data_IF_655401492259
#
_entry.id   IF_655401492259
#
_cell.length_a   1.000
_cell.length_b   1.000
_cell.length_c   1.000
_cell.angle_alpha   90.00
_cell.angle_beta   90.00
_cell.angle_gamma   90.00
#
_symmetry.space_group_name_H-M   'P 1'
#
loop_
_entity.id
_entity.type
_entity.pdbx_description
1 polymer ?
#
# COMPACT_ATOMS: atom_id res chain seq x y z
N UNK A 1 -30.03 -101.78 -44.59
CA UNK A 1 -31.22 -100.18 -44.43
C UNK A 1 -30.16 -99.08 -44.56
N UNK A 2 -29.72 -98.79 -45.28
CA UNK A 2 -29.80 -97.57 -45.99
C UNK A 2 -29.87 -96.29 -45.15
N UNK A 3 -29.11 -95.44 -45.39
CA UNK A 3 -28.57 -94.85 -46.73
C UNK A 3 -26.98 -94.64 -46.47
N UNK A 4 -26.01 -94.72 -47.58
CA UNK A 4 -24.73 -94.44 -47.53
C UNK A 4 -25.43 -93.22 -48.98
N UNK A 5 -25.91 -92.11 -48.71
CA UNK A 5 -25.50 -91.10 -50.02
C UNK A 5 -25.60 -89.45 -49.58
N UNK A 6 -24.89 -88.48 -50.00
CA UNK A 6 -24.41 -87.92 -50.79
C UNK A 6 -23.03 -86.82 -50.86
N UNK A 7 -22.34 -86.64 -50.36
CA UNK A 7 -21.23 -85.39 -51.21
C UNK A 7 -20.15 -85.61 -50.90
N UNK A 8 -19.26 -86.45 -52.29
CA UNK A 8 -18.23 -87.23 -52.87
C UNK A 8 -18.11 -85.83 -53.81
N UNK A 9 -17.91 -84.64 -53.33
CA UNK A 9 -17.65 -83.10 -54.43
C UNK A 9 -16.64 -83.62 -55.03
N UNK A 10 -16.29 -84.03 -56.54
CA UNK A 10 -15.25 -84.18 -57.17
C UNK A 10 -14.61 -83.32 -57.14
N UNK A 11 -13.38 -83.23 -56.66
CA UNK A 11 -12.30 -82.53 -57.14
C UNK A 11 -11.97 -82.36 -58.43
N UNK A 12 -12.85 -81.55 -59.57
CA UNK A 12 -12.14 -81.16 -60.57
C UNK A 12 -10.51 -80.87 -60.58
N UNK A 13 -10.40 -81.81 -61.21
CA UNK A 13 -8.73 -81.66 -61.54
C UNK A 13 -8.38 -80.25 -62.21
N UNK A 14 -8.45 -79.02 -61.21
CA UNK A 14 -8.14 -77.62 -61.17
C UNK A 14 -6.49 -77.65 -62.00
N UNK A 15 -6.51 -78.10 -63.58
CA UNK A 15 -5.50 -77.85 -64.41
C UNK A 15 -4.88 -75.92 -63.85
N UNK A 16 -3.96 -75.82 -63.07
CA UNK A 16 -3.35 -74.67 -63.12
C UNK A 16 -2.60 -74.35 -64.28
N UNK A 17 -2.35 -73.33 -64.65
CA UNK A 17 -0.87 -72.75 -65.05
C UNK A 17 0.06 -72.28 -64.45
N UNK A 18 1.06 -72.51 -64.39
CA UNK A 18 2.10 -71.83 -64.26
C UNK A 18 1.69 -70.79 -63.16
N UNK A 19 1.32 -69.29 -64.42
CA UNK A 19 1.07 -68.09 -63.74
C UNK A 19 0.55 -68.20 -62.73
N UNK A 20 -0.97 -69.34 -63.04
CA UNK A 20 -1.87 -69.14 -61.73
C UNK A 20 -1.43 -69.77 -60.56
N UNK A 21 -0.69 -70.62 -60.75
CA UNK A 21 -0.62 -71.24 -59.68
C UNK A 21 0.34 -70.42 -58.55
N UNK A 22 1.46 -69.53 -59.18
CA UNK A 22 2.03 -68.88 -58.75
C UNK A 22 1.32 -67.55 -58.14
N UNK A 23 0.16 -67.22 -58.48
CA UNK A 23 -0.70 -66.03 -58.36
C UNK A 23 -1.35 -66.11 -56.83
N UNK A 24 -1.40 -67.56 -57.07
CA UNK A 24 -2.68 -68.36 -55.59
C UNK A 24 -1.70 -68.31 -54.68
N UNK A 25 -0.17 -69.11 -54.66
CA UNK A 25 0.39 -69.72 -54.01
C UNK A 25 0.69 -67.60 -53.29
N UNK A 26 1.21 -66.94 -53.97
CA UNK A 26 1.26 -65.59 -53.25
C UNK A 26 0.27 -64.85 -52.22
N UNK A 27 -1.01 -65.44 -52.96
CA UNK A 27 -2.45 -64.72 -52.31
C UNK A 27 -2.39 -65.74 -51.55
N UNK A 28 -2.43 -66.98 -50.88
CA UNK A 28 -2.62 -67.39 -49.45
C UNK A 28 -1.09 -66.86 -48.38
N UNK A 29 -0.23 -66.76 -48.85
CA UNK A 29 1.26 -66.02 -48.18
C UNK A 29 0.81 -65.05 -47.80
N UNK A 30 0.60 -64.21 -48.67
CA UNK A 30 -0.19 -63.03 -48.16
C UNK A 30 -0.98 -62.50 -46.91
N UNK A 31 -2.25 -63.67 -47.40
CA UNK A 31 -3.61 -63.29 -46.44
C UNK A 31 -2.93 -64.17 -44.90
N UNK A 32 -2.59 -65.23 -45.53
CA UNK A 32 -2.55 -66.08 -43.98
C UNK A 32 -1.04 -65.41 -43.05
N UNK A 33 0.11 -64.94 -43.20
CA UNK A 33 1.44 -64.67 -42.78
C UNK A 33 0.92 -62.89 -42.33
N UNK A 34 0.38 -62.80 -43.39
CA UNK A 34 1.00 -61.19 -43.31
C UNK A 34 1.99 -60.20 -43.06
N UNK A 35 2.01 -59.56 -41.59
CA UNK A 35 3.31 -59.03 -41.34
C UNK A 35 3.78 -59.20 -40.55
N UNK A 36 5.15 -60.06 -40.39
CA UNK A 36 5.61 -60.78 -39.34
C UNK A 36 7.48 -60.10 -38.90
N UNK A 37 7.63 -60.34 -37.81
CA UNK A 37 9.01 -59.85 -37.15
C UNK A 37 10.15 -60.62 -37.47
N UNK A 38 11.08 -60.59 -37.89
CA UNK A 38 11.96 -61.62 -38.30
C UNK A 38 13.93 -61.24 -37.75
N UNK A 39 14.59 -61.53 -37.11
CA UNK A 39 15.69 -61.76 -36.25
C UNK A 39 16.34 -62.59 -37.55
N UNK A 40 17.82 -62.03 -37.82
CA UNK A 40 19.15 -62.79 -38.73
C UNK A 40 19.71 -61.46 -39.26
N UNK A 41 20.82 -62.45 -39.74
CA UNK A 41 22.11 -61.93 -39.88
C UNK A 41 22.13 -62.02 -41.58
N UNK A 42 21.92 -60.47 -41.79
CA UNK A 42 22.18 -60.03 -42.91
C UNK A 42 23.51 -60.76 -43.59
N UNK A 43 23.33 -61.47 -45.26
CA UNK A 43 24.17 -61.57 -45.89
C UNK A 43 24.10 -61.22 -47.59
N UNK A 44 25.16 -61.34 -48.38
CA UNK A 44 24.92 -60.60 -49.73
C UNK A 44 23.97 -59.56 -50.36
N UNK A 45 24.52 -58.65 -49.20
CA UNK A 45 23.92 -57.22 -49.51
C UNK A 45 23.93 -56.78 -50.85
N UNK A 46 23.48 -56.63 -51.60
CA UNK A 46 23.51 -55.59 -52.85
C UNK A 46 22.62 -54.03 -52.73
N UNK A 47 23.33 -53.05 -52.57
CA UNK A 47 23.17 -51.59 -52.91
C UNK A 47 23.12 -51.04 -54.48
N UNK A 48 22.21 -51.52 -55.53
CA UNK A 48 22.49 -50.76 -56.34
C UNK A 48 21.96 -49.53 -56.90
N UNK A 49 22.13 -48.57 -58.10
CA UNK A 49 21.87 -47.55 -58.21
C UNK A 49 20.63 -46.75 -57.95
N UNK A 50 19.50 -48.17 -58.37
CA UNK A 50 18.24 -48.19 -58.61
C UNK A 50 17.78 -47.66 -56.66
N UNK A 51 18.72 -47.87 -55.88
CA UNK A 51 17.87 -47.60 -54.73
C UNK A 51 17.43 -48.51 -53.94
N UNK A 52 16.63 -49.49 -54.42
CA UNK A 52 16.25 -50.69 -53.94
C UNK A 52 17.31 -51.80 -53.38
N UNK A 53 17.00 -52.20 -51.97
CA UNK A 53 18.67 -53.53 -51.73
C UNK A 53 17.58 -54.67 -51.01
N UNK A 54 19.06 -55.54 -51.88
CA UNK A 54 18.60 -57.19 -51.71
C UNK A 54 19.61 -57.41 -50.52
N UNK A 55 18.91 -58.66 -50.19
CA UNK A 55 19.79 -59.13 -49.56
C UNK A 55 19.26 -60.66 -48.96
N UNK A 56 19.94 -61.38 -48.58
CA UNK A 56 19.54 -62.60 -47.68
C UNK A 56 19.49 -62.30 -46.14
N UNK A 57 18.16 -63.24 -45.59
CA UNK A 57 18.39 -63.03 -44.11
C UNK A 57 18.81 -64.66 -43.73
N UNK A 58 19.50 -64.78 -43.04
CA UNK A 58 19.96 -66.15 -42.17
C UNK A 58 19.69 -66.23 -41.03
N UNK A 59 19.54 -67.30 -40.98
CA UNK A 59 19.69 -68.28 -39.27
C UNK A 59 20.57 -69.34 -39.25
N UNK A 60 20.64 -70.27 -38.08
CA UNK A 60 21.55 -71.36 -38.52
C UNK A 60 21.32 -72.50 -39.07
N UNK A 61 19.70 -71.91 -39.60
CA UNK A 61 19.34 -73.36 -40.14
C UNK A 61 18.53 -73.20 -41.62
N UNK A 62 18.81 -71.54 -41.88
CA UNK A 62 17.46 -71.32 -42.77
C UNK A 62 18.06 -69.97 -43.56
N UNK A 63 18.07 -69.96 -44.85
CA UNK A 63 18.06 -68.34 -45.48
C UNK A 63 16.99 -67.90 -46.42
N UNK A 64 16.48 -66.63 -46.16
CA UNK A 64 15.23 -66.12 -46.99
C UNK A 64 15.88 -64.72 -47.89
N UNK A 65 15.35 -65.22 -49.18
CA UNK A 65 15.56 -63.69 -50.07
C UNK A 65 15.17 -62.77 -49.59
N UNK A 66 15.62 -60.98 -49.16
CA UNK A 66 15.09 -60.43 -49.31
C UNK A 66 15.02 -59.15 -49.76
N UNK A 67 13.82 -58.19 -50.11
CA UNK A 67 14.20 -57.17 -50.97
C UNK A 67 13.37 -55.85 -50.10
N UNK A 68 14.22 -54.81 -50.17
CA UNK A 68 13.33 -53.05 -49.55
C UNK A 68 13.81 -52.26 -50.61
N UNK A 69 12.10 -51.63 -50.11
CA UNK A 69 11.88 -50.31 -51.30
C UNK A 69 12.67 -49.26 -51.06
N UNK A 70 13.10 -48.42 -51.92
CA UNK A 70 13.72 -47.17 -51.57
C UNK A 70 12.76 -46.06 -50.89
N UNK A 71 11.71 -46.25 -51.04
CA UNK A 71 10.65 -45.83 -50.12
C UNK A 71 10.83 -45.83 -48.13
N UNK A 72 11.23 -47.49 -48.31
CA UNK A 72 11.29 -47.81 -46.67
C UNK A 72 13.10 -48.02 -46.09
N UNK A 73 13.90 -48.13 -47.20
CA UNK A 73 15.22 -47.89 -46.35
C UNK A 73 15.48 -46.58 -46.08
N UNK A 74 15.42 -45.58 -46.66
CA UNK A 74 15.20 -43.89 -46.41
C UNK A 74 15.09 -43.78 -44.92
N UNK A 75 14.30 -44.98 -44.15
CA UNK A 75 13.62 -44.75 -42.71
C UNK A 75 14.88 -45.65 -41.97
N UNK A 76 15.67 -46.39 -42.65
CA UNK A 76 16.56 -46.68 -41.46
C UNK A 76 17.72 -45.85 -41.16
N UNK A 77 18.15 -45.81 -39.91
CA UNK A 77 19.05 -45.13 -39.59
C UNK A 77 20.58 -45.26 -39.40
N UNK A 78 20.60 -46.38 -39.79
CA UNK A 78 21.80 -47.08 -39.68
C UNK A 78 21.98 -47.41 -41.02
N UNK A 79 23.62 -47.76 -41.57
CA UNK A 79 24.00 -48.34 -42.85
C UNK A 79 24.10 -49.84 -42.54
N UNK A 80 23.30 -50.70 -43.43
CA UNK A 80 23.50 -52.07 -43.04
C UNK A 80 24.86 -52.91 -43.98
N UNK A 81 25.43 -53.74 -43.08
CA UNK A 81 26.52 -54.11 -43.83
C UNK A 81 26.38 -55.60 -43.48
N UNK A 82 27.31 -56.57 -44.25
CA UNK A 82 27.26 -58.58 -44.72
C UNK A 82 27.65 -58.25 -43.14
N UNK A 83 27.14 -59.30 -42.42
CA UNK A 83 27.30 -59.97 -40.96
C UNK A 83 26.65 -58.96 -39.89
N UNK A 84 25.76 -57.96 -40.40
CA UNK A 84 25.68 -57.59 -39.53
C UNK A 84 23.91 -58.28 -38.28
N UNK A 85 23.49 -58.56 -37.67
CA UNK A 85 22.54 -59.13 -36.79
C UNK A 85 21.20 -57.79 -36.71
N UNK A 86 20.34 -58.17 -37.65
CA UNK A 86 19.03 -57.60 -37.84
C UNK A 86 17.91 -58.07 -36.95
N UNK A 87 16.85 -56.86 -36.70
CA UNK A 87 15.13 -57.34 -36.72
C UNK A 87 14.54 -56.28 -37.76
N UNK A 88 13.69 -57.30 -38.70
CA UNK A 88 13.41 -56.67 -39.33
C UNK A 88 11.75 -57.32 -39.66
N UNK A 89 11.22 -56.44 -40.06
CA UNK A 89 9.49 -56.22 -39.89
C UNK A 89 9.33 -56.28 -41.46
N UNK A 90 9.28 -57.74 -41.83
CA UNK A 90 8.31 -58.05 -43.50
C UNK A 90 6.91 -58.50 -43.61
N UNK A 91 6.85 -58.37 -44.82
CA UNK A 91 6.18 -58.83 -45.18
C UNK A 91 6.04 -60.34 -46.08
N UNK A 92 5.60 -61.45 -46.03
CA UNK A 92 5.65 -62.98 -46.90
C UNK A 92 5.21 -62.75 -48.51
N UNK A 93 5.51 -62.68 -49.02
CA UNK A 93 5.53 -63.01 -50.58
C UNK A 93 6.20 -63.47 -51.35
N UNK A 94 5.85 -63.93 -53.07
CA UNK A 94 6.53 -64.72 -53.71
C UNK A 94 7.01 -63.87 -55.03
N UNK A 95 8.27 -64.01 -55.42
CA UNK A 95 8.23 -63.66 -56.44
C UNK A 95 7.60 -64.39 -58.13
N UNK A 96 6.74 -63.55 -58.21
CA UNK A 96 5.81 -64.82 -59.81
C UNK A 96 6.20 -65.05 -61.41
N UNK A 97 7.63 -63.90 -61.38
CA UNK A 97 8.01 -64.67 -62.51
C UNK A 97 8.83 -65.69 -62.10
N UNK A 98 9.65 -65.95 -61.17
CA UNK A 98 10.36 -67.22 -60.74
C UNK A 98 10.07 -68.20 -59.66
N UNK A 99 9.04 -67.66 -59.16
CA UNK A 99 8.17 -68.79 -58.55
C UNK A 99 9.04 -68.63 -57.05
N UNK A 100 9.99 -67.57 -56.74
CA UNK A 100 10.83 -68.00 -55.68
C UNK A 100 9.93 -67.36 -54.21
N UNK A 101 10.62 -67.60 -53.21
CA UNK A 101 10.00 -67.16 -51.98
C UNK A 101 11.08 -66.20 -51.41
N UNK A 102 9.98 -64.75 -51.02
CA UNK A 102 10.81 -63.69 -50.70
C UNK A 102 9.91 -62.96 -49.79
N UNK A 103 11.08 -61.95 -48.70
CA UNK A 103 10.96 -61.04 -47.60
C UNK A 103 10.97 -59.53 -47.81
N UNK A 104 9.57 -59.17 -48.18
CA UNK A 104 9.42 -57.47 -48.22
C UNK A 104 9.72 -56.58 -46.89
N UNK A 105 10.86 -55.95 -47.24
CA UNK A 105 10.81 -55.99 -45.81
C UNK A 105 10.53 -53.86 -45.52
N UNK A 106 9.83 -53.59 -44.50
CA UNK A 106 9.24 -52.65 -44.47
C UNK A 106 10.62 -51.55 -43.58
N UNK A 107 10.48 -52.30 -42.27
CA UNK A 107 10.84 -51.54 -41.07
C UNK A 107 13.02 -52.21 -40.79
N UNK A 108 13.45 -51.95 -40.29
CA UNK A 108 14.86 -52.47 -40.25
C UNK A 108 15.53 -52.05 -38.95
N UNK A 109 16.13 -52.92 -37.93
CA UNK A 109 16.40 -52.43 -36.60
C UNK A 109 17.66 -52.99 -36.19
N UNK A 110 19.02 -52.79 -35.86
CA UNK A 110 20.03 -53.68 -35.05
C UNK A 110 19.31 -54.85 -34.54
N UNK A 111 19.73 -56.04 -34.21
CA UNK A 111 18.86 -56.64 -33.30
C UNK A 111 19.21 -56.63 -32.15
N UNK A 112 20.64 -55.87 -31.38
CA UNK A 112 21.11 -56.05 -30.53
C UNK A 112 20.25 -55.01 -29.45
N UNK A 113 19.60 -53.93 -29.95
CA UNK A 113 18.68 -52.94 -29.21
C UNK A 113 16.99 -53.86 -29.01
N UNK A 114 16.45 -54.55 -30.09
CA UNK A 114 15.34 -54.90 -29.36
C UNK A 114 15.72 -56.22 -28.74
N UNK A 115 16.39 -57.11 -28.60
CA UNK A 115 16.39 -57.55 -27.52
C UNK A 115 16.70 -57.66 -26.47
N UNK A 116 17.67 -56.36 -26.32
CA UNK A 116 17.81 -55.42 -25.09
C UNK A 116 15.91 -54.91 -24.34
N UNK A 117 15.71 -53.93 -25.33
CA UNK A 117 14.25 -53.81 -25.02
C UNK A 117 13.24 -54.74 -24.23
N UNK A 118 13.50 -56.16 -25.28
CA UNK A 118 12.49 -57.05 -24.71
C UNK A 118 13.06 -57.73 -22.76
N UNK A 119 14.15 -58.10 -22.66
CA UNK A 119 14.90 -58.27 -21.72
C UNK A 119 14.20 -56.96 -20.48
N UNK A 120 14.56 -56.19 -20.69
CA UNK A 120 14.38 -54.55 -19.82
C UNK A 120 12.88 -54.52 -19.05
N UNK A 121 11.56 -54.73 -20.67
CA UNK A 121 10.39 -54.63 -20.13
C UNK A 121 10.07 -55.83 -19.22
N UNK A 122 10.45 -57.51 -19.44
CA UNK A 122 10.29 -58.40 -18.86
C UNK A 122 10.88 -58.43 -17.28
N UNK A 123 12.35 -57.84 -17.11
CA UNK A 123 12.55 -58.34 -16.04
C UNK A 123 11.64 -56.85 -15.05
N UNK A 124 11.77 -55.95 -15.89
CA UNK A 124 10.79 -54.53 -15.21
C UNK A 124 9.07 -54.82 -14.53
N UNK A 125 8.53 -55.97 -15.48
CA UNK A 125 7.31 -56.32 -14.87
C UNK A 125 7.67 -57.30 -13.62
N UNK A 126 8.79 -57.99 -13.97
CA UNK A 126 9.13 -58.83 -12.95
C UNK A 126 9.48 -58.35 -11.47
N UNK A 127 10.28 -57.80 -11.64
CA UNK A 127 10.68 -56.80 -10.30
C UNK A 127 9.98 -56.17 -9.50
N UNK A 128 9.21 -55.40 -10.50
CA UNK A 128 7.61 -54.74 -10.43
C UNK A 128 6.24 -55.75 -9.52
N UNK A 129 6.33 -56.50 -10.39
CA UNK A 129 5.89 -57.33 -9.57
C UNK A 129 5.78 -58.37 -7.89
N UNK A 130 7.00 -58.43 -7.84
CA UNK A 130 7.88 -58.45 -6.50
C UNK A 130 7.76 -57.04 -5.76
N UNK A 131 6.95 -56.19 -5.79
CA UNK A 131 6.87 -55.04 -5.36
C UNK A 131 8.38 -53.96 -4.82
N UNK A 132 9.07 -54.36 -5.62
CA UNK A 132 10.98 -54.05 -5.28
C UNK A 132 10.73 -52.13 -5.73
N UNK A 133 9.82 -51.52 -6.52
CA UNK A 133 9.25 -50.46 -7.18
C UNK A 133 8.31 -49.57 -6.64
N UNK A 134 8.29 -50.30 -5.07
CA UNK A 134 6.88 -49.86 -4.73
C UNK A 134 7.56 -48.45 -3.51
N UNK A 135 6.36 -47.78 -3.61
CA UNK A 135 6.71 -46.12 -3.46
C UNK A 135 6.79 -46.58 -1.64
N UNK A 136 6.39 -46.85 -1.16
CA UNK A 136 6.27 -47.38 0.78
C UNK A 136 7.79 -48.09 0.70
N UNK A 137 8.32 -48.40 0.12
CA UNK A 137 9.69 -49.00 0.56
C UNK A 137 11.02 -47.60 0.24
N UNK A 138 10.67 -46.55 -0.28
CA UNK A 138 11.85 -45.39 -1.14
C UNK A 138 11.62 -45.11 0.27
N UNK A 139 13.08 -44.91 0.47
CA UNK A 139 13.46 -43.99 1.84
C UNK A 139 13.32 -41.84 1.42
N UNK A 140 13.13 -41.02 2.96
CA UNK A 140 13.18 -40.08 1.72
C UNK A 140 14.76 -39.18 2.16
N UNK A 141 15.17 -38.85 1.19
CA UNK A 141 16.07 -38.24 1.21
C UNK A 141 16.45 -37.20 2.59
N UNK A 142 17.68 -37.30 2.90
CA UNK A 142 18.61 -36.04 4.40
C UNK A 142 17.99 -34.96 4.03
N UNK A 143 17.69 -33.70 4.22
CA UNK A 143 17.64 -32.22 4.00
C UNK A 143 18.81 -31.89 4.15
N UNK A 144 19.53 -32.32 5.20
CA UNK A 144 20.94 -31.84 5.00
C UNK A 144 21.59 -33.21 5.39
N UNK A 145 22.47 -33.69 4.01
CA UNK A 145 23.18 -34.39 4.26
C UNK A 145 24.74 -34.05 5.46
N UNK A 146 25.12 -34.93 6.07
CA UNK A 146 26.53 -34.39 6.95
C UNK A 146 27.43 -35.10 5.79
N UNK A 147 27.46 -35.91 5.22
CA UNK A 147 28.36 -36.82 3.88
C UNK A 147 27.38 -37.16 2.71
N UNK A 148 27.93 -37.12 1.46
CA UNK A 148 27.68 -37.75 0.41
C UNK A 148 29.09 -39.34 -0.25
N UNK A 149 28.19 -39.79 -0.56
CA UNK A 149 28.77 -41.38 -1.55
C UNK A 149 28.96 -40.92 -2.84
N UNK A 150 29.95 -41.10 -3.61
CA UNK A 150 29.45 -40.89 -5.07
C UNK A 150 30.29 -42.28 -5.88
N UNK A 151 29.29 -43.22 -6.16
CA UNK A 151 29.61 -44.52 -6.59
C UNK A 151 29.47 -44.34 -8.37
N UNK A 152 30.37 -44.26 -9.00
CA UNK A 152 30.82 -43.69 -10.40
C UNK A 152 32.63 -44.08 -10.59
N UNK A 153 32.47 -43.70 -11.63
CA UNK A 153 34.03 -44.23 -12.51
C UNK A 153 34.57 -42.83 -11.69
N UNK A 154 36.24 -43.34 -11.47
CA UNK A 154 37.59 -42.23 -10.98
C UNK A 154 38.16 -41.39 -11.68
N UNK A 155 37.57 -41.32 -12.94
CA UNK A 155 38.00 -40.86 -14.60
C UNK A 155 37.01 -40.14 -15.00
N UNK A 156 35.48 -40.22 -15.02
CA UNK A 156 34.79 -39.74 -15.67
C UNK A 156 34.35 -38.43 -15.73
N UNK A 157 33.45 -37.65 -16.59
CA UNK A 157 33.22 -36.64 -16.88
C UNK A 157 32.45 -36.49 -15.79
N UNK A 158 31.29 -37.12 -15.31
CA UNK A 158 29.81 -37.45 -14.48
C UNK A 158 30.73 -37.14 -12.87
N UNK A 159 32.01 -37.64 -12.32
CA UNK A 159 32.70 -37.38 -11.66
C UNK A 159 32.79 -35.73 -11.14
N UNK A 160 33.57 -35.35 -12.28
CA UNK A 160 33.60 -33.91 -12.41
C UNK A 160 32.51 -32.76 -12.21
N UNK A 161 31.64 -33.42 -13.02
CA UNK A 161 30.37 -32.20 -13.16
C UNK A 161 30.07 -32.40 -11.70
N UNK A 162 29.59 -33.69 -11.17
CA UNK A 162 28.85 -33.58 -9.95
C UNK A 162 29.57 -32.57 -8.87
N UNK A 163 31.12 -32.87 -8.56
CA UNK A 163 32.40 -32.40 -7.59
C UNK A 163 32.31 -30.99 -7.96
N UNK A 164 32.46 -30.38 -9.41
CA UNK A 164 31.60 -29.36 -9.64
C UNK A 164 30.26 -28.36 -8.88
N UNK A 165 29.54 -29.26 -8.78
CA UNK A 165 28.37 -28.87 -8.25
C UNK A 165 27.96 -28.82 -6.95
N UNK A 166 28.78 -29.84 -6.50
CA UNK A 166 28.64 -29.84 -4.96
C UNK A 166 29.47 -28.72 -3.88
N UNK A 167 31.00 -28.62 -4.85
CA UNK A 167 31.88 -27.86 -4.44
C UNK A 167 31.18 -26.16 -4.55
N UNK A 168 30.43 -25.86 -5.40
CA UNK A 168 29.69 -24.63 -5.98
C UNK A 168 28.25 -24.84 -4.46
N UNK A 169 27.67 -25.57 -4.10
CA UNK A 169 26.35 -25.37 -3.73
C UNK A 169 26.67 -25.52 -1.63
N UNK A 170 27.45 -26.89 -1.56
CA UNK A 170 27.88 -27.25 -0.74
C UNK A 170 29.41 -27.68 -0.09
N UNK A 171 30.01 -26.54 -0.21
CA UNK A 171 31.63 -26.92 -0.40
C UNK A 171 32.31 -27.43 1.12
N UNK A 172 31.01 -26.99 1.86
CA UNK A 172 31.09 -28.38 3.37
C UNK A 172 30.73 -29.79 3.52
N UNK A 173 30.45 -30.00 2.22
CA UNK A 173 29.94 -31.34 2.50
C UNK A 173 30.71 -32.26 2.08
N UNK A 174 31.23 -33.10 3.00
CA UNK A 174 32.53 -34.12 2.10
C UNK A 174 32.14 -35.01 1.42
N UNK A 175 32.68 -35.35 0.29
CA UNK A 175 32.10 -35.97 -0.46
C UNK A 175 33.47 -37.53 -0.56
N UNK A 176 32.95 -38.96 -0.48
CA UNK A 176 33.30 -39.46 -0.56
C UNK A 176 33.11 -40.85 -1.40
N UNK A 177 34.20 -41.27 -2.33
CA UNK A 177 34.26 -41.22 -3.44
C UNK A 177 34.51 -42.81 -3.77
N UNK A 178 33.50 -43.99 -3.87
CA UNK A 178 33.50 -45.11 -4.09
C UNK A 178 33.70 -45.47 -5.72
N UNK A 179 35.11 -45.77 -5.97
CA UNK A 179 35.32 -45.82 -7.27
C UNK A 179 35.05 -46.97 -8.18
N UNK A 180 34.42 -47.11 -9.12
CA UNK A 180 33.23 -48.19 -9.87
C UNK A 180 33.52 -48.28 -11.03
N UNK A 181 33.78 -49.55 -11.95
CA UNK A 181 33.22 -49.33 -13.56
C UNK A 181 31.98 -49.31 -13.58
N UNK A 182 31.53 -48.52 -14.16
CA UNK A 182 30.05 -48.09 -14.87
C UNK A 182 29.88 -48.21 -16.48
N UNK A 183 30.33 -49.39 -16.48
CA UNK A 183 30.37 -49.92 -17.83
C UNK A 183 30.93 -51.25 -18.19
N UNK A 184 29.84 -52.62 -18.95
CA UNK A 184 30.79 -53.53 -18.92
C UNK A 184 30.34 -54.48 -18.08
N UNK A 185 30.26 -56.09 -18.45
CA UNK A 185 29.61 -56.83 -17.05
C UNK A 185 30.68 -56.88 -15.86
N UNK A 186 31.70 -56.57 -15.91
CA UNK A 186 32.45 -56.07 -14.56
C UNK A 186 31.88 -55.11 -14.10
N UNK A 187 31.20 -54.43 -13.82
CA UNK A 187 30.41 -53.18 -13.92
C UNK A 187 29.57 -53.47 -12.42
N UNK A 188 29.40 -54.71 -13.49
CA UNK A 188 27.66 -55.10 -12.33
C UNK A 188 28.42 -55.55 -11.07
N UNK A 189 29.07 -56.19 -10.43
CA UNK A 189 29.52 -56.67 -9.51
C UNK A 189 30.10 -55.73 -8.62
N UNK A 190 31.29 -54.50 -9.22
CA UNK A 190 31.76 -53.51 -8.70
C UNK A 190 30.62 -52.81 -8.00
N UNK A 191 29.74 -52.53 -8.57
CA UNK A 191 28.50 -51.53 -8.02
C UNK A 191 27.80 -51.91 -6.75
N UNK A 192 27.56 -53.09 -7.10
CA UNK A 192 26.95 -54.54 -6.32
C UNK A 192 28.00 -54.23 -4.79
N UNK A 193 29.47 -54.36 -5.06
CA UNK A 193 30.21 -54.17 -4.08
C UNK A 193 30.34 -52.83 -3.01
N UNK A 194 30.19 -51.96 -4.35
CA UNK A 194 30.84 -50.29 -3.98
C UNK A 194 29.64 -50.25 -2.94
N UNK A 195 28.06 -50.31 -3.09
CA UNK A 195 26.86 -50.27 -2.75
C UNK A 195 26.93 -51.33 -1.32
N UNK A 196 27.79 -51.86 -1.05
CA UNK A 196 27.65 -53.26 -0.43
C UNK A 196 28.93 -52.64 0.71
N UNK A 197 29.86 -52.00 0.58
CA UNK A 197 30.90 -51.20 1.21
C UNK A 197 30.60 -49.99 2.25
N UNK A 198 29.81 -49.10 1.05
CA UNK A 198 28.87 -48.17 1.48
C UNK A 198 28.49 -48.39 2.71
N UNK A 199 27.48 -49.27 2.53
CA UNK A 199 26.52 -49.51 4.12
C UNK A 199 27.61 -50.14 5.12
N UNK A 200 27.94 -50.67 4.92
CA UNK A 200 29.42 -51.54 5.96
C UNK A 200 30.29 -50.07 6.62
N UNK A 201 30.63 -49.29 5.36
CA UNK A 201 31.20 -48.30 6.38
C UNK A 201 30.44 -46.97 7.14
N UNK A 202 29.29 -46.98 6.54
CA UNK A 202 27.62 -46.05 7.11
C UNK A 202 28.58 -44.42 7.60
N UNK A 203 29.65 -43.92 5.97
CA UNK A 203 30.08 -42.85 6.54
C UNK A 203 29.56 -41.86 5.52
N UNK A 204 28.46 -42.01 5.01
CA UNK A 204 28.11 -41.21 4.27
C UNK A 204 26.15 -41.57 4.14
N UNK A 205 25.41 -39.84 4.53
CA UNK A 205 24.10 -40.56 4.47
C UNK A 205 23.15 -40.47 3.23
N UNK A 206 23.91 -40.36 1.93
CA UNK A 206 23.31 -40.41 0.75
C UNK A 206 24.06 -40.98 -0.14
N UNK A 207 23.82 -42.33 -0.98
CA UNK A 207 24.54 -42.49 -2.36
C UNK A 207 24.20 -41.72 -3.16
N UNK A 208 25.14 -41.56 -4.46
CA UNK A 208 24.58 -41.00 -5.70
C UNK A 208 25.44 -42.20 -6.44
N UNK A 209 24.52 -43.13 -7.12
CA UNK A 209 24.96 -44.41 -8.44
C UNK A 209 24.61 -43.64 -9.54
N UNK A 210 25.52 -43.31 -10.72
CA UNK A 210 25.88 -42.45 -11.60
C UNK A 210 26.57 -43.04 -12.44
N UNK A 211 26.13 -42.25 -14.09
CA UNK A 211 27.05 -42.65 -15.40
C UNK A 211 26.43 -41.30 -15.99
N UNK A 212 27.07 -40.91 -16.67
CA UNK A 212 26.56 -39.68 -17.92
C UNK A 212 26.60 -40.18 -18.87
N UNK A 213 26.06 -39.59 -20.24
CA UNK A 213 25.47 -40.32 -21.25
C UNK A 213 26.47 -41.46 -21.79
N UNK A 214 26.00 -42.40 -22.73
CA UNK A 214 26.37 -43.65 -23.24
C UNK A 214 25.62 -43.94 -24.01
N UNK A 215 25.80 -44.97 -24.72
CA UNK A 215 24.53 -46.09 -25.49
C UNK A 215 23.56 -47.12 -24.61
N UNK A 216 22.68 -47.63 -25.56
CA UNK A 216 21.77 -48.28 -24.43
C UNK A 216 22.85 -50.05 -23.76
N UNK A 217 23.59 -50.18 -24.72
CA UNK A 217 24.67 -51.11 -23.97
C UNK A 217 25.80 -50.57 -23.10
N UNK A 218 26.27 -49.47 -23.59
CA UNK A 218 26.84 -49.03 -22.52
C UNK A 218 26.12 -48.67 -20.53
N UNK A 219 25.14 -48.64 -20.95
CA UNK A 219 24.07 -48.09 -19.31
C UNK A 219 23.42 -49.49 -19.57
N UNK A 220 23.71 -50.65 -20.06
CA UNK A 220 23.06 -52.01 -19.85
C UNK A 220 22.92 -52.37 -17.96
N UNK A 221 24.34 -52.31 -17.60
CA UNK A 221 24.95 -52.36 -16.48
C UNK A 221 23.60 -52.26 -14.99
N UNK A 222 23.29 -50.98 -15.37
CA UNK A 222 22.30 -50.46 -14.58
C UNK A 222 20.98 -51.04 -14.95
N UNK A 223 20.54 -52.11 -15.30
CA UNK A 223 19.11 -52.94 -16.25
C UNK A 223 19.39 -54.35 -15.39
N UNK A 224 20.39 -54.72 -14.89
CA UNK A 224 20.48 -56.03 -14.26
C UNK A 224 20.35 -56.29 -12.69
N UNK A 225 19.47 -57.16 -12.54
CA UNK A 225 18.70 -57.75 -11.03
C UNK A 225 19.33 -57.55 -9.97
N UNK A 226 20.68 -57.84 -9.87
CA UNK A 226 21.57 -57.43 -9.11
C UNK A 226 21.84 -56.11 -8.60
N UNK A 227 21.70 -55.29 -9.62
CA UNK A 227 21.89 -53.93 -9.44
C UNK A 227 20.96 -53.02 -8.71
N UNK A 228 20.04 -53.36 -9.12
CA UNK A 228 18.54 -52.75 -8.65
C UNK A 228 18.38 -53.33 -7.60
N UNK A 229 18.48 -54.73 -7.15
CA UNK A 229 18.18 -55.78 -5.47
C UNK A 229 19.44 -55.27 -4.49
N UNK A 230 20.31 -54.46 -5.03
CA UNK A 230 21.39 -53.81 -4.32
C UNK A 230 21.22 -52.62 -4.06
N UNK A 231 20.59 -51.55 -5.14
CA UNK A 231 20.14 -50.48 -4.48
C UNK A 231 19.02 -50.59 -3.77
N UNK A 232 18.24 -50.95 -4.12
CA UNK A 232 16.91 -51.08 -3.34
C UNK A 232 16.89 -51.62 -1.77
N UNK A 233 18.07 -52.49 -1.89
CA UNK A 233 18.49 -53.22 -0.56
C UNK A 233 19.58 -52.34 0.57
N UNK A 234 20.16 -51.05 -0.26
CA UNK A 234 20.77 -50.53 0.51
C UNK A 234 20.17 -49.58 2.02
N UNK A 235 20.86 -50.07 3.05
CA UNK A 235 20.46 -48.89 4.38
C UNK A 235 20.50 -47.13 4.23
N UNK A 236 21.31 -46.78 3.48
CA UNK A 236 21.44 -45.59 2.66
C UNK A 236 20.86 -45.11 2.14
N UNK A 237 19.93 -44.25 1.68
CA UNK A 237 19.09 -43.72 0.38
C UNK A 237 19.85 -43.48 -0.46
N UNK A 238 19.25 -43.78 -2.08
CA UNK A 238 20.33 -44.34 -3.08
C UNK A 238 19.51 -43.13 -4.34
N UNK A 239 20.39 -42.25 -4.83
CA UNK A 239 19.92 -41.30 -6.25
C UNK A 239 20.08 -42.33 -6.91
N UNK A 240 19.67 -42.33 -8.03
CA UNK A 240 19.82 -43.00 -9.66
C UNK A 240 20.43 -41.96 -10.51
N UNK A 241 21.03 -41.71 -11.11
CA UNK A 241 21.18 -40.74 -11.53
C UNK A 241 22.34 -41.46 -13.21
N UNK A 242 21.51 -42.04 -14.02
CA UNK A 242 22.11 -42.88 -15.07
C UNK A 242 22.02 -42.18 -16.50
N UNK A 243 22.72 -41.78 -17.21
CA UNK A 243 21.79 -40.90 -18.60
C UNK A 243 21.53 -39.41 -18.60
N UNK A 244 20.80 -39.41 -19.36
CA UNK A 244 19.86 -38.01 -19.92
C UNK A 244 18.36 -38.74 -19.24
N UNK A 245 16.98 -37.46 -19.48
CA UNK A 245 15.90 -37.62 -19.15
C UNK A 245 15.31 -38.50 -19.87
N UNK A 246 15.68 -38.90 -21.17
CA UNK A 246 15.30 -40.12 -22.14
C UNK A 246 15.30 -41.43 -21.90
N UNK A 247 16.76 -41.39 -20.91
CA UNK A 247 16.86 -42.90 -20.58
C UNK A 247 17.17 -43.49 -19.30
N UNK A 248 15.52 -43.83 -19.11
CA UNK A 248 15.56 -44.84 -17.94
C UNK A 248 15.67 -45.94 -17.55
N UNK A 249 16.47 -46.33 -16.97
CA UNK A 249 16.81 -48.14 -16.52
C UNK A 249 16.03 -48.70 -15.18
N UNK A 250 16.23 -49.64 -15.13
CA UNK A 250 15.58 -50.22 -13.86
C UNK A 250 16.29 -49.89 -12.57
N UNK A 251 17.82 -49.41 -12.12
CA UNK A 251 18.53 -48.69 -11.26
C UNK A 251 17.63 -47.40 -10.92
N UNK A 252 17.07 -46.48 -11.68
CA UNK A 252 16.24 -45.74 -11.80
C UNK A 252 14.81 -46.02 -11.05
N UNK A 253 13.87 -47.05 -10.93
CA UNK A 253 12.68 -47.53 -10.34
C UNK A 253 12.89 -48.35 -9.12
N UNK A 254 14.40 -48.67 -9.02
CA UNK A 254 14.98 -49.35 -7.81
C UNK A 254 15.13 -48.32 -6.62
N UNK A 255 16.08 -47.23 -7.11
CA UNK A 255 16.62 -46.01 -6.35
C UNK A 255 15.41 -45.69 -5.49
N UNK A 256 15.69 -44.62 -4.78
CA UNK A 256 14.79 -43.69 -3.49
C UNK A 256 14.48 -42.56 -4.20
N UNK A 257 15.52 -42.22 -5.37
CA UNK A 257 15.05 -41.01 -6.01
C UNK A 257 16.05 -41.17 -7.19
N UNK A 258 15.08 -41.09 -8.53
CA UNK A 258 15.91 -40.39 -9.75
C UNK A 258 16.20 -39.11 -10.03
N UNK A 259 17.47 -39.07 -10.36
CA UNK A 259 17.86 -37.61 -10.74
C UNK A 259 18.06 -37.97 -12.69
N UNK A 260 17.37 -36.84 -13.27
CA UNK A 260 17.71 -36.98 -15.15
C UNK A 260 19.21 -36.98 -15.16
N UNK A 261 20.37 -36.44 -14.09
CA UNK A 261 22.05 -36.40 -14.52
C UNK A 261 22.22 -36.37 -13.44
N UNK A 262 24.14 -36.90 -13.40
CA UNK A 262 24.69 -36.68 -12.68
C UNK A 262 24.97 -35.58 -11.72
N UNK A 263 25.03 -34.17 -12.31
CA UNK A 263 24.65 -32.93 -12.10
C UNK A 263 23.59 -32.69 -11.40
N UNK A 264 22.19 -32.59 -11.81
CA UNK A 264 20.60 -32.85 -10.94
C UNK A 264 21.06 -33.61 -9.78
N UNK A 265 21.75 -35.18 -9.92
CA UNK A 265 21.83 -35.49 -8.64
C UNK A 265 22.53 -34.97 -7.24
N UNK A 266 23.66 -34.17 -7.98
CA UNK A 266 24.25 -33.28 -6.84
C UNK A 266 23.91 -32.53 -6.54
N UNK A 267 22.63 -31.59 -7.34
CA UNK A 267 21.62 -30.52 -7.26
C UNK A 267 20.65 -30.90 -5.77
N UNK A 268 20.02 -32.30 -6.10
CA UNK A 268 18.79 -32.50 -5.17
C UNK A 268 19.53 -32.54 -4.03
N UNK A 269 20.91 -33.70 -3.51
CA UNK A 269 21.51 -34.05 -2.71
C UNK A 269 22.37 -32.52 -1.93
N UNK A 270 22.69 -31.31 -2.75
CA UNK A 270 22.95 -30.60 -2.08
C UNK A 270 22.35 -29.62 -1.73
N UNK A 271 22.33 -29.23 0.20
CA UNK A 271 21.50 -28.14 0.43
C UNK A 271 22.26 -26.98 0.08
N UNK A 272 21.28 -25.95 -0.41
CA UNK A 272 21.82 -24.56 -0.98
C UNK A 272 21.84 -23.51 0.13
N UNK A 273 23.75 -23.49 -0.16
CA UNK A 273 24.69 -22.48 1.82
C UNK A 273 23.64 -21.10 1.39
N UNK A 274 23.76 -20.97 0.20
CA UNK A 274 23.36 -19.33 -0.59
C UNK A 274 22.09 -18.96 0.68
N UNK A 275 21.08 -19.62 0.29
CA UNK A 275 19.85 -19.54 0.79
C UNK A 275 19.64 -19.39 2.46
N UNK A 276 20.41 -20.55 2.89
CA UNK A 276 21.07 -20.57 4.62
C UNK A 276 21.43 -19.51 5.10
N UNK A 277 22.33 -18.79 4.11
CA UNK A 277 23.02 -17.85 4.45
C UNK A 277 22.06 -16.25 4.78
N UNK A 278 21.51 -16.40 3.88
CA UNK A 278 20.48 -15.59 3.65
C UNK A 278 19.02 -15.52 4.75
N UNK A 279 18.89 -16.90 4.70
CA UNK A 279 18.02 -16.71 5.96
C UNK A 279 18.25 -16.42 7.34
N UNK A 280 19.71 -16.63 7.91
CA UNK A 280 20.28 -16.03 8.84
C UNK A 280 20.47 -14.72 8.96
N UNK A 281 20.80 -13.75 8.33
CA UNK A 281 21.02 -12.47 7.96
C UNK A 281 19.61 -11.95 8.05
N UNK A 282 18.26 -12.82 7.20
CA UNK A 282 17.08 -12.13 7.77
C UNK A 282 16.22 -12.25 8.79
N UNK A 283 16.90 -13.71 9.92
CA UNK A 283 16.51 -13.69 11.10
C UNK A 283 16.96 -12.58 11.88
N UNK A 284 18.27 -12.50 11.59
CA UNK A 284 19.07 -11.82 12.49
C UNK A 284 18.32 -9.81 12.30
N UNK A 285 18.02 -9.64 11.00
CA UNK A 285 17.34 -8.61 10.78
C UNK A 285 15.90 -8.23 11.44
N UNK A 286 15.02 -9.27 11.58
CA UNK A 286 14.19 -9.79 12.25
C UNK A 286 14.05 -9.29 13.95
N UNK A 287 14.79 -10.15 14.47
CA UNK A 287 15.47 -10.18 15.60
C UNK A 287 15.82 -8.40 16.13
N UNK A 288 16.84 -8.00 15.20
CA UNK A 288 17.08 -6.44 15.70
C UNK A 288 15.60 -5.49 15.40
N UNK A 289 15.12 -6.19 14.62
CA UNK A 289 13.56 -4.87 14.68
C UNK A 289 12.88 -5.12 15.80
N UNK A 290 12.67 -6.86 16.21
CA UNK A 290 11.97 -6.50 17.30
C UNK A 290 12.39 -6.19 18.91
N UNK A 291 13.66 -6.33 19.04
CA UNK A 291 14.18 -5.96 20.31
C UNK A 291 14.20 -4.30 19.92
N UNK A 292 14.06 -3.47 19.17
CA UNK A 292 14.04 -2.16 18.72
C UNK A 292 12.58 -1.38 18.89
N UNK A 293 11.36 -2.52 18.56
CA UNK A 293 10.36 -2.11 18.97
C UNK A 293 9.86 -2.57 20.25
N UNK A 294 10.09 -3.20 21.06
CA UNK A 294 10.20 -3.82 22.23
C UNK A 294 10.40 -2.49 23.23
N UNK A 295 11.76 -2.12 22.84
CA UNK A 295 12.33 -0.59 23.74
C UNK A 295 11.64 0.36 23.22
N UNK A 296 11.10 0.78 22.16
CA UNK A 296 10.40 1.75 21.71
C UNK A 296 9.15 1.83 22.54
N UNK A 297 8.50 0.88 22.40
CA UNK A 297 7.46 0.44 23.19
C UNK A 297 7.24 0.89 24.92
N UNK A 298 8.07 -0.07 25.65
CA UNK A 298 8.73 0.51 26.76
C UNK A 298 8.94 1.86 27.61
N UNK A 299 9.92 2.36 26.48
CA UNK A 299 9.97 3.93 26.65
C UNK A 299 9.23 4.79 26.91
N UNK A 300 7.98 4.30 25.30
CA UNK A 300 6.91 5.15 25.49
C UNK A 300 5.85 4.85 26.86
N UNK A 301 5.49 3.56 26.99
CA UNK A 301 5.37 3.51 28.15
C UNK A 301 5.41 3.74 29.65
N UNK A 302 6.89 4.02 30.25
CA UNK A 302 7.39 4.80 30.74
C UNK A 302 7.03 6.00 30.76
N UNK A 303 7.52 7.19 29.80
CA UNK A 303 6.88 8.18 29.23
C UNK A 303 5.63 8.75 29.67
N UNK A 304 4.63 7.65 29.24
CA UNK A 304 3.19 7.72 29.53
C UNK A 304 2.86 7.68 31.67
N UNK A 305 3.72 6.78 32.05
CA UNK A 305 3.78 6.79 33.29
C UNK A 305 4.30 7.46 34.24
N UNK A 306 5.32 8.23 33.73
CA UNK A 306 6.07 9.52 34.81
C UNK A 306 4.90 10.45 34.16
N UNK A 307 4.35 10.97 33.24
CA UNK A 307 3.51 12.13 32.88
C UNK A 307 2.43 11.78 33.65
N UNK A 308 1.37 10.74 34.18
CA UNK A 308 0.70 10.30 34.81
C UNK A 308 1.12 10.61 36.48
N UNK A 309 1.90 9.93 37.14
CA UNK A 309 2.74 10.39 38.06
C UNK A 309 2.71 11.88 38.18
N UNK A 310 3.37 12.67 37.23
CA UNK A 310 3.42 13.78 37.24
C UNK A 310 2.07 14.83 37.47
N UNK A 311 1.01 14.43 37.02
CA UNK A 311 -0.17 15.46 37.15
C UNK A 311 -1.05 14.43 37.87
N UNK A 312 -0.92 13.30 38.82
CA UNK A 312 -1.29 13.01 39.94
C UNK A 312 -0.69 13.22 41.22
N UNK A 313 0.66 13.70 41.04
CA UNK A 313 1.09 14.86 42.26
C UNK A 313 0.23 15.18 43.23
N UNK A 314 0.20 14.93 44.10
CA UNK A 314 -0.37 15.28 45.60
C UNK A 314 0.00 16.31 45.67
N UNK A 315 0.73 16.72 45.75
CA UNK A 315 1.25 18.23 45.96
C UNK A 315 1.39 19.37 44.89
N UNK A 316 1.28 18.85 43.75
CA UNK A 316 0.60 20.08 43.27
C UNK A 316 -0.64 20.65 43.29
N UNK A 317 -1.50 19.28 43.35
CA UNK A 317 -3.01 18.89 43.63
C UNK A 317 -3.40 20.53 44.59
N UNK A 318 -2.63 20.27 45.74
CA UNK A 318 -2.50 20.91 46.89
C UNK A 318 -1.96 22.20 47.23
N UNK A 319 -1.12 22.26 46.38
CA UNK A 319 -0.83 23.99 45.83
C UNK A 319 -1.64 24.83 45.00
N UNK A 320 -2.27 24.28 44.14
CA UNK A 320 -3.27 24.79 43.36
C UNK A 320 -4.42 25.17 44.02
N UNK A 321 -4.84 24.58 44.82
CA UNK A 321 -6.07 24.75 45.70
C UNK A 321 -5.89 25.55 46.80
N UNK A 322 -4.36 25.49 47.76
CA UNK A 322 -4.22 26.54 48.60
C UNK A 322 -3.87 28.11 47.58
N UNK A 323 -3.60 28.18 46.81
CA UNK A 323 -3.96 29.52 45.78
C UNK A 323 -5.15 29.90 45.49
N UNK A 324 -5.78 28.89 44.97
CA UNK A 324 -7.15 29.30 45.01
C UNK A 324 -8.08 29.54 46.22
N UNK A 325 -7.98 28.98 47.60
CA UNK A 325 -8.48 29.36 49.23
C UNK A 325 -7.80 30.82 48.84
N UNK A 326 -6.52 30.78 48.80
CA UNK A 326 -5.97 32.28 49.25
C UNK A 326 -6.85 33.47 47.86
N UNK A 327 -6.99 33.19 47.11
CA UNK A 327 -7.63 34.07 45.98
C UNK A 327 -9.23 34.50 46.51
N UNK A 328 -10.16 33.05 47.01
CA UNK A 328 -11.36 33.28 47.56
C UNK A 328 -11.32 33.78 48.56
N UNK A 329 -10.44 34.34 49.64
CA UNK A 329 -10.57 34.70 50.57
C UNK A 329 -10.15 36.22 50.07
N UNK A 330 -9.38 36.45 49.67
CA UNK A 330 -9.05 38.08 48.98
C UNK A 330 -10.11 38.69 48.85
N UNK A 331 -10.73 37.30 47.43
CA UNK A 331 -12.06 38.13 47.36
C UNK A 331 -13.20 38.67 48.14
N UNK A 332 -13.13 37.59 49.24
CA UNK A 332 -14.14 38.28 50.14
C UNK A 332 -14.47 39.47 51.00
N UNK A 333 -12.94 39.27 51.15
CA UNK A 333 -12.42 39.88 52.09
C UNK A 333 -12.83 41.50 51.23
N UNK A 334 -12.56 41.99 50.28
CA UNK A 334 -12.96 42.91 49.67
C UNK A 334 -14.22 43.21 49.42
N UNK A 335 -14.96 42.47 48.77
CA UNK A 335 -16.49 42.44 49.11
C UNK A 335 -17.33 42.80 50.02
N UNK A 336 -16.61 42.13 51.52
CA UNK A 336 -16.99 42.92 52.73
C UNK A 336 -16.50 44.22 52.92
N UNK A 337 -15.33 44.70 52.27
CA UNK A 337 -15.22 45.67 52.85
C UNK A 337 -16.00 46.91 52.02
N UNK A 338 -15.99 46.15 50.96
CA UNK A 338 -17.02 47.30 49.57
C UNK A 338 -18.04 47.08 50.03
N UNK A 339 -18.99 46.26 50.70
CA UNK A 339 -20.60 46.71 51.18
C UNK A 339 -19.94 47.31 52.11
N UNK A 340 -19.48 46.90 53.29
CA UNK A 340 -19.44 47.92 54.51
C UNK A 340 -19.62 49.60 54.01
N UNK A 341 -18.01 49.81 53.45
CA UNK A 341 -18.29 51.09 52.80
C UNK A 341 -19.71 51.59 52.11
N UNK A 342 -20.01 50.88 51.37
CA UNK A 342 -21.35 51.34 50.65
C UNK A 342 -22.64 51.36 51.85
N UNK A 343 -23.05 50.51 52.78
CA UNK A 343 -23.71 50.73 53.89
C UNK A 343 -22.96 51.81 54.69
N UNK A 344 -21.82 52.42 55.26
CA UNK A 344 -21.55 53.68 55.72
C UNK A 344 -21.90 54.93 55.13
N UNK A 345 -21.58 54.75 53.83
CA UNK A 345 -21.73 55.73 53.01
C UNK A 345 -23.27 55.76 52.71
N UNK A 346 -23.92 55.08 52.49
CA UNK A 346 -25.57 55.00 52.54
C UNK A 346 -26.35 55.89 53.90
N UNK A 347 -25.91 55.46 54.71
CA UNK A 347 -26.25 55.75 56.01
C UNK A 347 -25.58 57.72 56.17
N UNK A 348 -24.36 57.92 55.87
CA UNK A 348 -24.08 59.19 55.78
C UNK A 348 -25.00 60.25 54.85
N UNK A 349 -25.33 59.84 53.87
CA UNK A 349 -26.38 60.29 52.60
C UNK A 349 -27.67 60.47 53.55
N UNK A 350 -28.29 59.12 53.98
CA UNK A 350 -29.55 59.41 54.85
C UNK A 350 -29.59 60.44 56.09
N UNK A 351 -28.40 60.43 56.56
CA UNK A 351 -27.77 61.68 57.82
C UNK A 351 -28.13 63.04 57.77
N UNK A 352 -27.26 63.19 56.45
CA UNK A 352 -26.98 64.83 55.36
C UNK A 352 -28.47 64.82 54.97
N UNK A 353 -29.76 63.92 54.53
CA UNK A 353 -30.56 64.20 54.00
C UNK A 353 -31.64 64.68 55.22
N UNK A 354 -31.74 63.68 56.39
CA UNK A 354 -32.58 64.01 57.58
C UNK A 354 -32.00 65.36 58.12
N UNK A 355 -30.59 66.01 57.66
CA UNK A 355 -30.79 67.06 58.65
C UNK A 355 -30.64 68.65 58.30
N UNK A 356 -30.58 68.40 56.91
CA UNK A 356 -30.99 69.06 55.38
C UNK A 356 -32.63 69.71 55.11
N UNK A 357 -33.07 68.29 56.00
CA UNK A 357 -34.86 68.22 55.97
C UNK A 357 -35.31 68.83 57.52
N UNK A 358 -34.68 69.03 58.38
CA UNK A 358 -35.05 69.33 59.67
C UNK A 358 -35.80 70.53 59.66
N UNK A 359 -36.87 70.00 60.52
CA UNK A 359 -37.82 71.64 60.67
C UNK A 359 -37.38 73.18 61.05
N UNK A 360 -35.79 73.03 62.11
CA UNK A 360 -35.22 74.40 62.20
C UNK A 360 -34.32 74.85 60.81
N UNK A 361 -34.06 74.09 59.83
CA UNK A 361 -33.02 74.89 58.71
C UNK A 361 -34.28 74.94 57.84
N UNK A 362 -35.27 74.05 57.63
CA UNK A 362 -36.23 74.52 56.81
C UNK A 362 -36.83 75.78 57.32
N UNK A 363 -37.68 76.12 58.67
CA UNK A 363 -37.38 77.42 59.20
C UNK A 363 -36.80 77.98 59.18
N UNK A 364 -35.48 77.92 59.21
CA UNK A 364 -34.67 79.31 59.05
C UNK A 364 -34.49 80.10 57.77
N UNK A 365 -34.60 78.71 56.95
CA UNK A 365 -34.13 79.14 55.64
C UNK A 365 -35.43 79.87 54.68
N UNK A 366 -37.19 79.65 55.14
CA UNK A 366 -38.23 80.11 55.44
C UNK A 366 -38.15 81.31 56.20
N UNK A 367 -37.54 81.57 57.16
CA UNK A 367 -37.48 83.39 57.99
C UNK A 367 -36.87 84.02 57.01
N UNK A 368 -35.71 83.43 56.42
CA UNK A 368 -34.20 84.41 55.61
C UNK A 368 -34.92 85.07 54.34
N UNK A 369 -35.85 83.52 53.60
CA UNK A 369 -36.53 84.46 52.51
C UNK A 369 -37.54 85.31 52.40
N UNK A 370 -38.38 84.89 53.49
CA UNK A 370 -39.50 85.89 54.29
C UNK A 370 -38.84 87.40 54.30
N UNK A 371 -37.45 87.44 55.61
CA UNK A 371 -37.28 88.57 55.50
C UNK A 371 -37.07 89.05 54.53
N UNK A 372 -35.90 88.69 53.62
CA UNK A 372 -35.06 89.07 51.89
C UNK A 372 -36.34 89.52 50.94
N UNK A 373 -37.48 89.03 51.36
CA UNK A 373 -39.09 89.50 50.53
C UNK A 373 -39.80 90.98 50.48
N UNK A 374 -39.45 90.87 52.20
CA UNK A 374 -40.08 91.96 52.90
C UNK A 374 -39.44 93.09 52.34
N UNK A 375 -38.12 92.81 52.97
CA UNK A 375 -37.14 94.03 52.58
C UNK A 375 -36.97 94.68 51.31
N UNK A 376 -37.00 93.73 50.08
CA UNK A 376 -37.21 94.33 49.01
C UNK A 376 -38.48 94.93 48.64
N UNK A 377 -39.30 94.33 49.34
CA UNK A 377 -40.87 95.24 48.92
C UNK A 377 -40.39 95.96 49.54
N UNK A 378 -40.52 96.54 50.39
CA UNK A 378 -40.03 98.48 51.55
C UNK A 378 -39.20 98.94 50.32
N UNK A 379 -38.55 98.23 49.94
CA UNK A 379 -37.22 99.12 49.10
C UNK A 379 -38.29 99.55 47.93
N UNK A 380 -38.55 98.92 46.89
CA UNK A 380 -39.72 98.80 45.73
C UNK A 380 -40.75 99.65 45.94
N UNK A 381 -41.55 99.73 47.33
CA UNK A 381 -42.62 100.82 47.69
C UNK A 381 -41.91 102.35 47.63
N UNK A 382 -40.88 102.51 48.48
CA UNK A 382 -40.89 103.28 48.89
C UNK A 382 -40.40 104.13 47.49
N UNK A 383 -39.44 103.63 46.59
CA UNK A 383 -38.76 103.65 45.57
C UNK A 383 -39.98 104.19 44.25
N UNK A 384 -41.50 103.59 44.32
CA UNK A 384 -42.20 103.95 44.15
C UNK A 384 -43.13 105.23 44.05
N UNK A 385 -43.12 105.52 45.24
CA UNK A 385 -43.56 106.95 46.04
C UNK A 385 -43.14 107.64 45.86
N UNK A 386 -41.38 108.25 45.58
CA UNK A 386 -40.71 108.77 45.65
C UNK A 386 -40.96 109.14 44.11
N UNK A 387 -40.81 108.76 43.25
CA UNK A 387 -41.07 108.72 41.66
C UNK A 387 -42.41 109.04 41.79
N UNK A 388 -43.47 108.89 42.38
CA UNK A 388 -44.54 109.16 42.29
C UNK A 388 -44.97 110.72 42.68
N UNK A 389 -43.72 110.99 44.00
CA UNK A 389 -44.03 112.67 44.45
C UNK A 389 -43.16 113.52 43.18
N UNK A 390 -41.93 113.18 42.91
CA UNK A 390 -41.44 113.74 41.51
C UNK A 390 -41.95 114.27 41.03
N UNK A 391 -42.82 112.97 40.23
CA UNK A 391 -43.73 113.37 38.36
C UNK A 391 -44.48 114.35 38.99
N UNK A 392 -45.17 114.14 40.01
CA UNK A 392 -46.22 115.68 41.04
C UNK A 392 -45.46 116.53 41.05
N UNK A 393 -44.63 116.65 41.12
CA UNK A 393 -43.92 118.18 41.26
C UNK A 393 -43.62 119.00 40.71
N UNK A 394 -42.98 118.10 39.15
CA UNK A 394 -42.71 118.14 38.04
C UNK A 394 -43.62 118.69 37.34
N UNK A 395 -44.85 118.47 37.46
CA UNK A 395 -46.15 118.57 36.88
C UNK A 395 -46.61 120.12 37.12
N UNK A 396 -46.48 120.34 38.93
CA UNK A 396 -47.02 121.46 39.53
C UNK A 396 -46.35 122.65 39.05
N UNK A 397 -45.25 122.79 39.16
CA UNK A 397 -44.16 123.99 38.47
C UNK A 397 -44.46 124.24 37.19
N UNK A 398 -44.39 122.74 36.15
CA UNK A 398 -45.14 123.82 34.90
C UNK A 398 -46.29 124.16 35.12
N UNK A 399 -47.22 123.43 35.48
CA UNK A 399 -48.57 124.66 35.50
C UNK A 399 -48.13 125.97 36.14
N UNK A 400 -47.33 126.31 37.15
CA UNK A 400 -46.95 127.83 37.85
C UNK A 400 -45.75 128.67 36.39
N UNK A 401 -45.54 127.83 35.59
CA UNK A 401 -44.56 128.65 34.44
C UNK A 401 -45.80 129.56 33.42
N UNK A 402 -46.92 129.08 33.48
CA UNK A 402 -47.98 130.08 32.44
C UNK A 402 -48.77 130.52 32.76
N UNK A 403 -48.86 131.34 33.83
CA UNK A 403 -49.48 131.99 34.11
C UNK A 403 -49.40 133.37 33.67
N UNK A 404 -50.36 134.61 33.74
CA UNK A 404 -49.84 136.11 33.45
C UNK A 404 -50.15 136.65 34.82
N UNK A 405 -50.41 136.47 35.67
CA UNK A 405 -50.36 136.90 36.68
C UNK A 405 -48.95 137.03 37.22
N UNK A 406 -47.90 136.22 37.09
CA UNK A 406 -46.73 135.81 37.78
C UNK A 406 -45.81 137.10 36.88
N UNK A 407 -46.65 137.65 35.30
CA UNK A 407 -45.83 138.47 34.67
C UNK A 407 -45.83 139.84 35.58
N UNK A 408 -46.92 139.87 36.00
CA UNK A 408 -47.03 141.85 36.75
C UNK A 408 -46.43 141.75 37.73
N UNK A 409 -46.10 140.05 38.63
CA UNK A 409 -45.79 140.38 39.63
C UNK A 409 -44.09 140.27 39.50
N UNK A 410 -43.59 140.62 38.55
CA UNK A 410 -42.07 140.84 38.45
C UNK A 410 -41.67 142.40 38.47
N UNK A 411 -43.03 143.22 38.18
CA UNK A 411 -42.67 144.69 38.15
C UNK A 411 -42.70 145.63 37.06
N UNK A 412 -43.12 144.51 36.25
CA UNK A 412 -43.91 145.35 34.70
C UNK A 412 -45.35 145.92 34.41
N UNK A 413 -45.42 147.13 34.01
CA UNK A 413 -47.08 147.55 34.04
C UNK A 413 -47.55 147.97 32.74
N UNK A 414 -48.61 147.94 32.89
CA UNK A 414 -49.06 148.30 31.62
C UNK A 414 -49.74 149.27 31.76
N UNK A 415 -49.22 150.68 30.67
CA UNK A 415 -49.80 151.71 30.77
C UNK A 415 -50.80 151.37 29.82
N UNK A 416 -52.09 151.98 29.50
CA UNK A 416 -53.28 152.69 28.89
C UNK A 416 -53.62 153.85 28.62
N UNK A 417 -54.07 154.30 27.63
CA UNK A 417 -55.22 155.39 27.42
C UNK A 417 -56.38 155.28 28.26
N UNK A 418 -57.15 156.31 28.53
CA UNK A 418 -57.97 156.46 29.53
C UNK A 418 -59.50 155.40 28.42
N UNK A 419 -59.22 155.08 27.27
CA UNK A 419 -60.23 154.34 26.67
C UNK A 419 -60.32 153.05 26.80
N UNK A 420 -58.68 152.69 27.45
CA UNK A 420 -58.51 151.10 27.91
C UNK A 420 -57.67 150.82 26.70
N UNK A 421 -57.03 151.25 25.82
CA UNK A 421 -56.21 151.11 25.05
C UNK A 421 -54.35 150.84 25.37
N UNK A 422 -54.07 149.84 24.91
CA UNK A 422 -52.71 149.25 25.29
C UNK A 422 -51.39 150.37 24.57
N UNK A 423 -50.76 151.26 25.88
CA UNK A 423 -49.80 151.81 25.07
C UNK A 423 -48.35 150.91 25.28
N UNK A 424 -48.25 150.75 24.46
CA UNK A 424 -46.29 149.96 23.93
C UNK A 424 -45.40 150.80 23.27
N UNK A 425 -45.93 152.20 22.35
CA UNK A 425 -44.85 152.42 21.95
C UNK A 425 -45.12 154.13 22.05
N UNK A 426 -43.81 155.31 22.37
CA UNK A 426 -43.94 156.30 23.11
C UNK A 426 -44.46 157.13 21.84
N UNK A 427 -44.13 156.60 20.87
CA UNK A 427 -44.94 157.97 20.00
C UNK A 427 -46.92 157.84 19.93
N UNK A 428 -47.25 157.13 20.57
CA UNK A 428 -48.88 156.93 20.85
C UNK A 428 -49.70 157.72 21.71
N UNK A 429 -48.63 158.86 22.25
CA UNK A 429 -48.43 159.78 23.20
C UNK A 429 -48.37 161.20 22.89
N UNK A 430 -49.02 162.07 23.08
CA UNK A 430 -48.79 163.86 23.02
C UNK A 430 -48.55 164.17 24.51
N UNK A 431 -47.52 165.32 24.41
CA UNK A 431 -47.01 166.22 25.68
C UNK A 431 -48.38 166.79 26.62
N UNK A 432 -48.95 166.86 27.02
CA UNK A 432 -50.55 166.96 28.13
C UNK A 432 -51.67 166.32 27.99
N UNK A 433 -51.12 165.01 27.51
CA UNK A 433 -51.93 163.88 27.44
C UNK A 433 -51.90 163.07 28.76
N UNK A 434 -53.45 162.81 29.28
CA UNK A 434 -53.61 161.64 30.32
C UNK A 434 -53.63 160.39 30.03
N UNK A 435 -52.96 159.61 30.93
CA UNK A 435 -52.57 157.91 30.75
C UNK A 435 -53.15 157.02 32.10
N UNK A 436 -53.27 156.12 32.09
CA UNK A 436 -53.74 155.04 33.28
C UNK A 436 -52.17 153.70 33.07
N UNK A 437 -51.77 153.71 34.50
CA UNK A 437 -50.34 152.52 34.41
C UNK A 437 -51.13 151.87 35.46
N UNK A 438 -51.37 150.33 34.91
CA UNK A 438 -51.70 149.18 36.10
C UNK A 438 -50.61 148.71 36.61
N UNK A 439 -50.59 148.53 37.63
CA UNK A 439 -48.75 147.82 38.27
C UNK A 439 -49.59 146.35 38.65
N UNK A 440 -49.07 145.17 39.00
CA UNK A 440 -48.85 144.48 40.08
C UNK A 440 -50.33 144.74 41.21
N UNK A 441 -50.19 145.86 41.74
CA UNK A 441 -51.35 146.22 42.31
C UNK A 441 -51.68 147.83 41.86
N UNK A 442 -53.08 147.86 42.07
CA UNK A 442 -53.52 149.24 41.94
C UNK A 442 -53.51 150.33 40.55
N UNK A 443 -53.49 151.08 40.15
CA UNK A 443 -53.66 151.88 38.70
C UNK A 443 -53.14 153.42 39.25
N UNK A 444 -52.44 153.85 38.13
CA UNK A 444 -52.24 155.62 38.66
C UNK A 444 -52.51 156.28 37.26
N UNK A 445 -53.34 157.43 37.54
CA UNK A 445 -53.42 158.24 36.52
C UNK A 445 -52.33 159.47 36.38
N UNK A 446 -51.81 159.41 35.34
CA UNK A 446 -50.32 160.09 35.00
C UNK A 446 -50.77 160.87 33.82
N UNK A 447 -50.03 162.06 33.51
CA UNK A 447 -50.09 163.26 32.85
C UNK A 447 -49.15 162.97 32.08
N UNK A 448 -48.71 163.32 30.42
CA UNK A 448 -47.82 163.15 30.01
C UNK A 448 -47.08 164.68 30.45
N UNK A 449 -45.68 164.81 30.37
CA UNK A 449 -44.91 166.18 30.27
C UNK A 449 -44.35 166.40 29.22
N UNK A 450 -43.50 165.81 28.82
CA UNK A 450 -42.73 165.38 27.34
C UNK A 450 -43.17 164.42 26.65
N UNK A 451 -42.67 164.15 25.20
CA UNK A 451 -42.35 162.86 24.82
C UNK A 451 -40.96 162.62 24.26
N UNK A 452 -40.44 162.22 24.55
CA UNK A 452 -38.72 162.07 23.77
C UNK A 452 -39.05 160.47 22.96
N UNK A 453 -39.42 160.78 21.62
CA UNK A 453 -39.18 159.63 20.92
C UNK A 453 -37.11 159.27 20.85
N UNK A 454 -37.34 158.47 21.60
CA UNK A 454 -35.93 157.86 21.50
C UNK A 454 -35.95 156.35 20.46
#
# INVERSE_FOLDING_TARGET
MNHLDESSQSRQQQIFTVTRLNSAVRMILEQDLGLVWLTGELSNLAMPSSGHWYFSLKDMSAQVRCAMFKGNNRRVPFRPQDGMQVLVQARVSLYEPRGDYQLIIESMQPAGDGMLALRFEELKRRLGAEGLFDEGRKRPLPREPRAVGLITSATGAALHDMLTVLGRRAPDLPVFIYPTQVQGSAAIGQIVSAIALANRRAEVDVLIVGRGGGSLEDLWCFNEEAVARAIAGSAIPVVSAVGHEVDVTISDFAADLRAPTPSAAAELVAPDRSARAQRLVHLKQRLVQAISRRQTAARHGFVLLQKRLDHQDPKRRLEQQSQRLDELDRRLQQHLRDRLHQGERRLANLELRLQARSPSTLLAAGKRRHQLAQERLHTLMNKRQDLAAHRLAMLSARLDGISPLATLGRGYSITRTPSGEVISRAAQVRPGQQLVTTLAEGALRVRVEDVNNQ
#
